data_IF_847930476703
#
_entry.id   IF_847930476703
#
_cell.length_a   1.000
_cell.length_b   1.000
_cell.length_c   1.000
_cell.angle_alpha   90.00
_cell.angle_beta   90.00
_cell.angle_gamma   90.00
#
_symmetry.space_group_name_H-M   'P 1'
#
loop_
_entity.id
_entity.type
_entity.pdbx_description
1 polymer ?
#
# COMPACT_ATOMS: atom_id res chain seq x y z
N UNK A 1 -7.47 -51.44 -68.17
CA UNK A 1 -7.41 -50.50 -69.70
C UNK A 1 -8.46 -49.37 -69.28
N UNK A 2 -7.81 -48.56 -69.86
CA UNK A 2 -8.06 -46.99 -70.86
C UNK A 2 -9.05 -45.85 -69.56
N UNK A 3 -8.37 -45.03 -69.41
CA UNK A 3 -8.36 -43.37 -69.72
C UNK A 3 -9.67 -42.74 -68.76
N UNK A 4 -9.63 -41.74 -68.08
CA UNK A 4 -9.89 -40.32 -68.23
C UNK A 4 -9.46 -39.29 -67.18
N UNK A 5 -9.07 -38.15 -67.20
CA UNK A 5 -9.05 -37.13 -67.15
C UNK A 5 -9.28 -36.60 -65.90
N UNK A 6 -9.15 -35.60 -65.58
CA UNK A 6 -9.13 -33.99 -65.78
C UNK A 6 -8.06 -33.31 -64.71
N UNK A 7 -8.06 -32.21 -65.46
CA UNK A 7 -7.27 -30.44 -64.33
C UNK A 7 -6.08 -30.71 -63.57
N UNK A 8 -4.36 -30.03 -63.97
CA UNK A 8 -4.44 -28.98 -64.46
C UNK A 8 -4.93 -27.89 -62.95
N UNK A 9 -2.98 -26.89 -63.15
CA UNK A 9 -3.09 -25.83 -62.28
C UNK A 9 -1.61 -26.02 -61.70
N UNK A 10 -0.66 -24.90 -62.33
CA UNK A 10 1.20 -24.71 -61.68
C UNK A 10 1.09 -23.64 -61.05
N UNK A 11 1.74 -23.62 -59.56
CA UNK A 11 2.83 -22.67 -58.88
C UNK A 11 2.46 -21.08 -58.59
N UNK A 12 2.73 -21.31 -56.93
CA UNK A 12 3.82 -20.59 -56.31
C UNK A 12 3.80 -18.76 -56.52
N UNK A 13 3.83 -18.41 -55.34
CA UNK A 13 4.53 -17.57 -54.60
C UNK A 13 4.84 -16.04 -55.25
N UNK A 14 4.54 -14.86 -54.44
CA UNK A 14 4.85 -13.90 -53.82
C UNK A 14 4.06 -12.88 -53.53
N UNK A 15 4.27 -12.33 -51.97
CA UNK A 15 3.98 -10.84 -51.34
C UNK A 15 3.36 -9.47 -52.35
N UNK A 16 2.21 -8.84 -51.66
CA UNK A 16 2.04 -7.51 -51.21
C UNK A 16 0.67 -7.01 -50.18
N UNK A 17 1.26 -5.83 -49.88
CA UNK A 17 0.39 -5.43 -48.82
C UNK A 17 -1.00 -4.46 -48.69
N UNK A 18 -1.70 -4.74 -47.49
CA UNK A 18 -2.74 -3.61 -47.00
C UNK A 18 -4.20 -3.93 -47.22
N UNK A 19 -4.64 -3.62 -46.78
CA UNK A 19 -5.59 -2.68 -46.06
C UNK A 19 -6.97 -3.03 -45.19
N UNK A 20 -6.50 -1.85 -43.84
CA UNK A 20 -7.67 -1.07 -43.36
C UNK A 20 -9.49 -1.72 -42.21
N UNK A 21 -9.13 -1.92 -41.29
CA UNK A 21 -10.69 -1.79 -40.46
C UNK A 21 -10.00 -0.63 -39.08
N UNK A 22 -11.03 0.26 -39.17
CA UNK A 22 -10.87 1.73 -38.40
C UNK A 22 -12.17 0.87 -37.10
N UNK A 23 -12.17 1.45 -35.95
CA UNK A 23 -12.61 1.28 -35.25
C UNK A 23 -11.59 2.36 -33.69
N UNK A 24 -12.09 3.66 -34.04
CA UNK A 24 -12.42 4.82 -32.74
C UNK A 24 -11.55 4.55 -31.22
N UNK A 25 -10.97 5.83 -31.54
CA UNK A 25 -10.40 6.08 -30.13
C UNK A 25 -11.71 6.55 -28.97
N UNK A 26 -11.52 5.91 -27.94
CA UNK A 26 -12.21 6.84 -26.71
C UNK A 26 -11.44 6.36 -25.25
N UNK A 27 -10.58 6.79 -24.66
CA UNK A 27 -10.45 6.32 -23.07
C UNK A 27 -9.14 5.76 -22.93
N UNK A 28 -8.17 7.17 -22.58
CA UNK A 28 -7.13 7.41 -21.82
C UNK A 28 -6.89 6.24 -21.01
N UNK A 29 -5.43 6.39 -22.22
CA UNK A 29 -4.70 5.18 -21.50
C UNK A 29 -3.43 6.07 -19.96
N UNK A 30 -3.56 5.36 -19.49
CA UNK A 30 -2.87 5.71 -18.27
C UNK A 30 -0.93 5.63 -18.82
N UNK A 31 -0.93 6.79 -18.77
CA UNK A 31 0.37 6.83 -19.46
C UNK A 31 1.45 6.19 -18.51
N UNK A 32 2.12 4.89 -18.29
CA UNK A 32 3.06 3.96 -17.44
C UNK A 32 4.10 4.95 -16.98
N UNK A 33 4.02 5.38 -15.85
CA UNK A 33 5.53 6.29 -14.91
C UNK A 33 6.44 5.95 -15.74
N UNK A 34 6.78 6.60 -16.02
CA UNK A 34 8.16 7.52 -17.09
C UNK A 34 8.95 7.11 -16.20
N UNK A 35 9.07 5.61 -15.51
CA UNK A 35 9.97 5.54 -15.12
C UNK A 35 11.83 5.51 -15.28
N UNK A 36 12.65 6.92 -15.17
CA UNK A 36 13.52 7.11 -15.30
C UNK A 36 14.73 6.13 -14.48
N UNK A 37 14.97 4.91 -14.67
CA UNK A 37 15.47 4.42 -13.48
C UNK A 37 14.74 3.97 -12.44
N UNK A 38 15.06 4.42 -11.21
CA UNK A 38 14.84 4.13 -9.94
C UNK A 38 13.96 5.67 -9.52
N UNK A 39 13.64 6.28 -10.23
CA UNK A 39 12.77 7.30 -9.77
C UNK A 39 11.88 7.19 -10.38
N UNK A 40 10.84 7.25 -10.19
CA UNK A 40 9.19 7.54 -10.94
C UNK A 40 8.17 8.62 -10.45
N UNK A 41 7.13 8.93 -11.04
CA UNK A 41 5.96 9.30 -10.37
C UNK A 41 5.24 8.87 -9.65
N UNK A 42 5.68 8.90 -8.06
CA UNK A 42 4.79 8.01 -7.14
C UNK A 42 3.86 9.07 -6.39
N UNK A 43 2.87 8.57 -5.76
CA UNK A 43 1.46 8.98 -5.51
C UNK A 43 1.83 7.77 -3.76
N UNK A 44 2.38 9.04 -2.26
CA UNK A 44 2.45 8.54 -1.16
C UNK A 44 1.31 7.74 -0.69
N UNK A 45 0.03 8.27 -0.97
CA UNK A 45 -0.82 7.68 -0.30
C UNK A 45 -1.91 6.39 -1.08
N UNK A 46 -0.99 5.96 -2.36
CA UNK A 46 -1.17 4.91 -2.76
C UNK A 46 -0.04 3.83 -1.71
N UNK A 47 1.37 4.28 -2.06
CA UNK A 47 2.19 3.60 -1.30
C UNK A 47 1.93 3.17 0.22
N UNK A 48 1.69 4.20 1.23
CA UNK A 48 1.39 4.01 2.51
C UNK A 48 0.15 3.22 2.74
N UNK A 49 -0.81 3.19 2.00
CA UNK A 49 -2.05 2.72 1.78
C UNK A 49 -2.01 0.59 1.81
N UNK A 50 -0.83 0.40 0.55
CA UNK A 50 -0.24 -1.26 0.20
C UNK A 50 0.63 -1.43 2.10
N UNK A 51 1.80 -0.41 2.25
CA UNK A 51 2.67 -0.71 3.52
C UNK A 51 1.49 -0.84 4.58
N UNK A 52 0.27 0.05 5.08
CA UNK A 52 -0.75 -0.23 5.72
C UNK A 52 -1.36 -1.61 6.13
N UNK A 53 -1.88 -1.37 4.97
CA UNK A 53 -2.91 -3.19 5.09
C UNK A 53 -1.97 -4.26 4.96
N UNK A 54 -0.33 -4.31 4.30
CA UNK A 54 0.09 -5.68 4.86
C UNK A 54 0.55 -5.64 6.49
N UNK A 55 0.97 -4.34 6.86
CA UNK A 55 1.31 -4.00 8.30
C UNK A 55 -0.11 -4.81 9.24
N UNK A 56 -1.28 -4.65 8.93
CA UNK A 56 -2.37 -4.87 9.33
C UNK A 56 -2.70 -6.35 9.43
N UNK A 57 -2.04 -7.13 8.70
CA UNK A 57 -2.01 -8.49 8.65
C UNK A 57 -0.86 -8.82 9.74
N UNK A 58 -0.19 -8.37 9.63
CA UNK A 58 1.09 -8.64 10.62
C UNK A 58 0.71 -8.29 12.24
N UNK A 59 0.04 -7.50 12.18
CA UNK A 59 -0.44 -6.86 13.58
C UNK A 59 -1.65 -8.32 14.20
N UNK A 60 -2.65 -8.55 13.16
CA UNK A 60 -3.22 -9.78 13.68
C UNK A 60 -2.71 -10.82 13.69
N UNK A 61 -1.90 -11.21 13.18
CA UNK A 61 -0.91 -12.39 13.19
C UNK A 61 -0.17 -12.30 14.40
N UNK A 62 0.73 -11.02 14.83
CA UNK A 62 1.07 -10.83 16.20
C UNK A 62 0.51 -10.82 17.66
N UNK A 63 -0.68 -10.15 17.50
CA UNK A 63 -1.02 -9.48 18.28
C UNK A 63 -2.68 -9.89 18.44
N UNK A 64 -2.83 -10.70 17.65
CA UNK A 64 -4.75 -11.06 17.53
C UNK A 64 -5.61 -9.57 16.51
N UNK A 65 -4.92 -8.32 16.49
CA UNK A 65 -5.97 -6.91 16.57
C UNK A 65 -4.92 -6.00 15.68
N UNK A 66 -5.39 -5.34 15.36
CA UNK A 66 -4.65 -4.36 14.25
C UNK A 66 -5.23 -3.09 14.52
N UNK A 67 -4.69 -1.53 14.73
CA UNK A 67 -5.36 -0.39 14.53
C UNK A 67 -5.19 -0.35 13.14
N UNK A 68 -6.41 0.56 13.52
CA UNK A 68 -6.80 1.41 11.78
C UNK A 68 -5.53 2.23 11.39
N UNK A 69 -5.47 2.12 10.39
CA UNK A 69 -4.63 3.34 9.50
C UNK A 69 -5.96 4.43 8.90
N UNK A 70 -5.45 5.54 9.15
CA UNK A 70 -6.38 6.39 8.48
C UNK A 70 -5.53 7.50 7.51
N UNK A 71 -5.46 7.59 6.23
CA UNK A 71 -4.96 8.45 5.18
C UNK A 71 -5.55 10.03 5.75
N UNK A 72 -5.00 11.20 5.39
CA UNK A 72 -5.44 12.32 5.89
C UNK A 72 -5.06 13.37 4.62
N UNK A 73 -5.62 14.46 4.78
CA UNK A 73 -4.70 15.25 3.97
C UNK A 73 -4.42 15.36 2.33
N UNK A 74 -3.74 15.76 1.82
CA UNK A 74 -2.97 15.76 0.42
C UNK A 74 -3.00 14.20 -0.09
N UNK A 75 -4.03 13.36 -0.39
CA UNK A 75 -3.13 11.75 -0.49
C UNK A 75 -3.41 11.35 -2.07
N UNK A 76 -3.52 12.39 -2.52
CA UNK A 76 -3.86 11.67 -4.33
C UNK A 76 -2.72 13.14 -5.22
N UNK A 77 -1.76 13.48 -4.63
CA UNK A 77 -0.67 14.16 -5.52
C UNK A 77 0.91 13.15 -5.76
N UNK A 78 1.09 12.89 -6.76
CA UNK A 78 2.33 12.50 -7.25
C UNK A 78 3.35 13.67 -7.41
N UNK A 79 4.63 13.04 -7.00
CA UNK A 79 6.21 13.83 -7.02
C UNK A 79 6.88 12.64 -7.81
N UNK A 80 8.18 12.85 -8.59
CA UNK A 80 9.38 12.10 -8.90
C UNK A 80 9.88 11.97 -7.51
N UNK A 81 10.01 10.40 -7.08
CA UNK A 81 10.86 10.16 -5.96
C UNK A 81 10.95 8.79 -6.31
N UNK A 82 11.74 7.69 -5.72
CA UNK A 82 12.38 7.01 -5.44
C UNK A 82 10.92 6.20 -4.31
N UNK A 83 10.17 5.39 -5.05
CA UNK A 83 8.80 4.66 -4.29
C UNK A 83 9.29 3.54 -3.29
N UNK A 84 10.45 2.81 -3.23
CA UNK A 84 10.99 2.49 -2.44
C UNK A 84 11.30 2.92 -0.54
N UNK A 85 11.97 3.92 -1.00
CA UNK A 85 11.85 4.67 0.06
C UNK A 85 10.61 5.23 1.00
N UNK A 86 10.04 5.99 0.07
CA UNK A 86 8.88 6.31 0.79
C UNK A 86 8.23 5.07 1.53
N UNK A 87 8.52 3.66 1.08
CA UNK A 87 7.23 2.72 1.87
C UNK A 87 8.32 1.81 2.67
N UNK A 88 9.95 2.11 2.83
CA UNK A 88 10.74 1.76 3.74
C UNK A 88 10.33 2.75 4.81
N UNK A 89 10.61 4.08 4.74
CA UNK A 89 10.63 4.86 5.88
C UNK A 89 8.43 4.56 6.22
N UNK A 90 8.06 4.76 5.85
CA UNK A 90 6.64 4.44 6.20
C UNK A 90 6.50 3.22 7.05
N UNK A 91 6.87 2.01 6.76
CA UNK A 91 6.64 0.87 7.46
C UNK A 91 7.19 0.50 8.79
N UNK A 92 8.82 1.54 8.24
CA UNK A 92 9.55 1.36 10.04
C UNK A 92 8.72 2.76 11.02
N UNK A 93 8.33 3.84 10.54
CA UNK A 93 7.53 4.52 11.24
C UNK A 93 6.21 3.68 11.99
N UNK A 94 5.31 3.37 10.64
CA UNK A 94 4.24 3.11 11.28
C UNK A 94 4.27 1.23 11.93
N UNK A 95 5.17 0.47 12.05
CA UNK A 95 5.28 -0.37 12.81
C UNK A 95 5.50 -0.29 14.39
N UNK A 96 6.30 0.87 14.61
CA UNK A 96 6.66 1.64 15.79
C UNK A 96 5.24 1.85 16.89
N UNK A 97 4.46 2.87 15.41
CA UNK A 97 3.27 3.31 16.05
C UNK A 97 1.99 2.69 16.12
N UNK A 98 1.99 1.50 15.56
CA UNK A 98 0.87 0.33 15.51
C UNK A 98 1.25 -0.36 16.69
N UNK A 99 2.71 -0.83 17.16
CA UNK A 99 2.51 -1.60 18.43
C UNK A 99 2.45 -0.66 19.15
N UNK A 100 3.06 0.25 19.65
CA UNK A 100 3.00 1.62 20.36
C UNK A 100 1.05 1.07 21.36
N UNK A 101 0.55 1.71 20.41
CA UNK A 101 -0.77 1.26 20.10
C UNK A 101 -1.55 0.30 21.26
N UNK A 102 -1.44 -0.65 20.23
CA UNK A 102 -1.85 -2.20 20.84
C UNK A 102 -1.57 -2.30 22.21
N UNK A 103 0.57 -2.31 22.59
CA UNK A 103 0.56 -2.79 23.74
C UNK A 103 0.28 -1.46 25.07
N UNK A 104 -0.40 -0.63 24.33
CA UNK A 104 -0.95 0.36 25.77
C UNK A 104 -2.03 0.42 25.69
N UNK A 105 -3.02 -0.06 25.18
CA UNK A 105 -4.56 -0.77 25.33
C UNK A 105 -4.32 -2.00 25.89
N UNK A 106 -3.10 -2.92 25.41
CA UNK A 106 -3.53 -4.34 26.34
C UNK A 106 -2.74 -4.28 27.80
N UNK A 107 -2.09 -3.32 27.88
CA UNK A 107 -1.39 -2.84 29.55
C UNK A 107 -2.14 -2.32 30.20
N UNK A 108 -3.33 -1.60 29.58
CA UNK A 108 -4.68 -0.75 30.40
C UNK A 108 -5.32 -1.39 30.74
N UNK A 109 -5.64 -2.65 30.07
CA UNK A 109 -6.91 -3.87 30.47
C UNK A 109 -6.39 -4.72 31.10
N UNK A 110 -4.49 -5.11 31.28
CA UNK A 110 -4.28 -5.85 32.18
C UNK A 110 -4.60 -5.29 33.59
N UNK A 111 -4.52 -4.02 34.14
CA UNK A 111 -4.05 -3.33 34.93
C UNK A 111 -5.86 -3.20 35.57
N UNK A 112 -7.00 -2.77 34.84
CA UNK A 112 -8.50 -3.16 35.38
C UNK A 112 -8.82 -3.84 35.64
N UNK A 113 -8.27 -5.70 35.38
CA UNK A 113 -9.10 -6.73 35.75
C UNK A 113 -9.08 -7.25 37.41
N UNK A 114 -9.25 -6.45 38.16
CA UNK A 114 -9.09 -6.40 39.51
C UNK A 114 -10.36 -7.67 39.81
N UNK A 115 -11.63 -7.50 39.47
CA UNK A 115 -12.81 -8.20 39.84
C UNK A 115 -13.35 -9.80 39.25
N UNK A 116 -12.73 -10.77 39.65
CA UNK A 116 -13.19 -11.64 39.83
C UNK A 116 -13.27 -12.96 38.54
N UNK A 117 -13.11 -12.24 37.38
CA UNK A 117 -13.06 -13.39 36.37
C UNK A 117 -11.90 -13.71 36.24
N UNK A 118 -11.59 -15.24 35.19
CA UNK A 118 -10.42 -15.97 34.71
C UNK A 118 -9.84 -14.61 34.09
N UNK A 119 -8.28 -14.38 34.90
CA UNK A 119 -7.94 -13.18 34.97
C UNK A 119 -6.87 -12.99 33.40
N UNK A 120 -6.89 -14.33 32.47
CA UNK A 120 -6.27 -14.32 31.31
C UNK A 120 -6.38 -14.00 29.97
N UNK A 121 -7.76 -13.63 29.82
CA UNK A 121 -8.36 -13.62 28.28
C UNK A 121 -8.79 -12.04 28.36
N UNK A 122 -7.86 -11.29 27.43
CA UNK A 122 -8.08 -10.19 27.18
C UNK A 122 -8.85 -10.40 25.63
N UNK A 123 -9.85 -10.18 25.74
CA UNK A 123 -10.77 -10.08 24.43
C UNK A 123 -10.61 -8.26 24.40
N UNK A 124 -9.94 -8.30 22.70
CA UNK A 124 -9.95 -7.04 21.81
C UNK A 124 -10.50 -7.07 20.57
N UNK A 125 -10.98 -6.10 20.23
CA UNK A 125 -11.53 -6.11 19.03
C UNK A 125 -10.43 -4.89 18.14
N UNK A 126 -10.50 -4.86 16.57
CA UNK A 126 -9.81 -4.08 15.94
C UNK A 126 -10.35 -2.61 16.33
N UNK A 127 -11.56 -2.36 16.90
CA UNK A 127 -11.91 -0.92 17.06
C UNK A 127 -11.77 -0.47 18.80
N UNK A 128 -11.18 -1.42 19.49
CA UNK A 128 -11.09 -0.76 21.08
C UNK A 128 -9.48 -0.39 20.77
N UNK A 129 -8.61 -0.09 19.48
CA UNK A 129 -7.47 0.05 19.28
C UNK A 129 -7.61 1.58 18.68
N UNK A 130 -7.05 2.59 19.31
CA UNK A 130 -7.25 4.27 18.94
C UNK A 130 -6.60 4.16 17.30
N UNK A 131 -6.91 4.85 16.17
CA UNK A 131 -6.68 4.64 14.76
C UNK A 131 -5.22 5.53 14.79
N UNK A 132 -4.28 4.96 13.73
CA UNK A 132 -2.96 5.49 13.61
C UNK A 132 -3.30 6.41 12.58
N UNK A 133 -2.76 7.86 12.61
CA UNK A 133 -3.04 8.78 11.59
C UNK A 133 -2.30 9.34 10.74
N UNK A 134 -2.14 9.19 9.63
CA UNK A 134 -1.03 9.57 8.08
C UNK A 134 -1.46 10.41 7.49
N UNK A 135 -1.01 11.99 7.99
CA UNK A 135 -1.06 12.92 7.55
C UNK A 135 -0.49 13.40 6.75
N UNK A 136 -0.61 13.68 4.88
CA UNK A 136 -0.04 14.89 4.01
C UNK A 136 0.03 16.06 4.03
N UNK A 137 0.66 16.47 3.46
CA UNK A 137 1.01 18.22 2.93
C UNK A 137 2.07 18.27 2.00
N UNK A 138 1.61 18.68 0.82
CA UNK A 138 2.47 19.08 -0.27
C UNK A 138 2.50 20.63 0.20
N UNK A 139 3.77 20.77 0.45
CA UNK A 139 4.55 22.33 0.29
C UNK A 139 5.17 22.87 -1.45
N UNK A 140 5.56 23.77 -1.28
CA UNK A 140 6.09 24.24 -2.81
C UNK A 140 7.40 23.44 -3.20
N UNK A 141 8.37 22.99 -2.21
CA UNK A 141 9.14 22.26 -2.20
C UNK A 141 9.62 21.46 -1.55
N UNK A 142 8.88 21.10 0.00
CA UNK A 142 8.49 19.72 0.53
C UNK A 142 7.02 19.23 0.31
N UNK A 143 7.30 18.00 1.05
CA UNK A 143 6.11 17.65 1.27
C UNK A 143 6.36 16.58 2.72
N UNK A 144 5.31 16.55 3.34
CA UNK A 144 5.68 16.35 5.04
C UNK A 144 4.39 14.98 4.86
N UNK A 145 5.26 14.13 5.34
CA UNK A 145 4.28 12.80 5.67
C UNK A 145 4.32 13.03 7.39
N UNK A 146 3.02 13.48 8.13
CA UNK A 146 2.86 13.10 9.57
C UNK A 146 2.42 11.90 10.23
N UNK A 147 2.54 10.99 10.49
CA UNK A 147 2.57 10.16 11.76
C UNK A 147 2.26 10.01 12.99
N UNK A 148 0.61 9.74 13.30
CA UNK A 148 0.48 9.74 14.41
C UNK A 148 -0.12 8.82 15.13
N UNK A 149 0.07 8.86 15.99
CA UNK A 149 -0.48 7.37 17.37
C UNK A 149 -1.12 8.00 18.85
N UNK A 150 -1.21 7.28 19.41
CA UNK A 150 -2.29 7.28 20.56
C UNK A 150 -1.35 6.17 21.43
N UNK A 151 -0.31 5.67 21.33
CA UNK A 151 0.81 4.67 22.10
C UNK A 151 1.02 5.21 23.60
N UNK A 152 1.41 6.37 23.81
CA UNK A 152 1.35 6.90 25.45
C UNK A 152 2.56 7.38 25.13
N UNK A 153 3.28 7.19 24.04
CA UNK A 153 4.44 8.73 23.85
C UNK A 153 6.06 7.71 24.20
N UNK A 154 7.22 8.45 23.97
CA UNK A 154 7.95 7.65 24.53
C UNK A 154 8.47 8.72 25.91
N UNK A 155 9.50 7.73 26.61
CA UNK A 155 9.32 8.02 28.06
C UNK A 155 10.44 9.22 28.43
N UNK A 156 10.21 10.05 28.92
CA UNK A 156 11.61 11.45 29.04
C UNK A 156 13.01 10.92 29.36
N UNK A 157 13.25 9.99 29.57
CA UNK A 157 14.55 9.17 29.85
C UNK A 157 14.91 8.65 28.40
N UNK A 158 14.57 8.20 27.69
CA UNK A 158 14.53 7.95 25.88
C UNK A 158 14.72 8.63 25.09
N UNK A 159 14.15 9.51 25.49
CA UNK A 159 14.15 10.70 24.23
C UNK A 159 15.53 11.34 24.23
N UNK A 160 16.32 11.06 25.47
CA UNK A 160 17.92 11.65 25.20
C UNK A 160 18.42 10.55 24.15
N UNK A 161 17.94 9.53 23.70
CA UNK A 161 18.56 8.66 23.29
C UNK A 161 18.35 8.18 21.84
N UNK A 162 17.95 8.99 21.57
CA UNK A 162 17.47 9.75 20.38
C UNK A 162 17.77 10.62 19.38
#
# INVERSE_FOLDING_TARGET
>A
DHYTALHDGVRRHHDEEKDHHDHREDGATVSPCTAHGLVSNCTPGIIVRDVASSLSILCKSLYGVSPKVKLLGEVDFSFAHIPEHIAYIAQEILKNSLRSSIERVQGERRNTGSDGGDANFIVLDDDDIPPVTVEFHKGEFDVIMKISDQGGGMRPELKKKV
#
